data_IF_928436070510
#
_entry.id   IF_928436070510
#
_cell.length_a   1.000
_cell.length_b   1.000
_cell.length_c   1.000
_cell.angle_alpha   90.00
_cell.angle_beta   90.00
_cell.angle_gamma   90.00
#
_symmetry.space_group_name_H-M   'P 1'
#
loop_
_entity.id
_entity.type
_entity.pdbx_description
1 polymer ?
#
# COMPACT_ATOMS: atom_id res chain seq x y z
N UNK A 1 -2.30 -15.89 19.31
CA UNK A 1 -2.15 -16.29 17.78
C UNK A 1 -1.08 -15.13 17.02
N UNK A 2 -0.52 -15.40 16.89
CA UNK A 2 0.25 -14.16 15.94
C UNK A 2 0.16 -14.92 14.52
N UNK A 3 -0.77 -14.23 13.88
CA UNK A 3 -1.10 -14.90 12.25
C UNK A 3 -0.37 -13.59 11.86
N UNK A 4 0.53 -14.06 10.69
CA UNK A 4 0.99 -13.20 9.72
C UNK A 4 0.14 -14.03 8.23
N UNK A 5 -0.39 -12.59 7.74
CA UNK A 5 -0.57 -12.99 6.35
C UNK A 5 0.03 -12.95 5.38
N UNK A 6 -0.04 -13.65 4.06
CA UNK A 6 0.65 -13.16 2.81
C UNK A 6 -0.35 -12.24 1.96
N UNK A 7 1.07 -11.46 1.49
CA UNK A 7 0.40 -10.06 0.61
C UNK A 7 2.11 -10.76 -0.35
N UNK A 8 1.30 -9.83 -1.43
CA UNK A 8 2.16 -10.03 -2.76
C UNK A 8 2.24 -8.20 -3.09
N UNK A 9 3.43 -7.71 -2.97
CA UNK A 9 4.07 -6.56 -3.38
C UNK A 9 4.69 -6.70 -4.95
N UNK A 10 4.04 -5.86 -5.68
CA UNK A 10 4.58 -5.59 -7.22
C UNK A 10 5.69 -4.31 -6.87
N UNK A 11 7.19 -4.58 -6.91
CA UNK A 11 7.59 -3.34 -6.53
C UNK A 11 7.75 -2.76 -8.26
N UNK A 12 8.56 -1.10 -8.59
CA UNK A 12 8.44 -0.36 -9.47
C UNK A 12 9.18 -0.71 -10.66
N UNK A 13 9.85 -1.82 -9.85
CA UNK A 13 10.66 -2.66 -12.10
C UNK A 13 9.62 -4.07 -11.54
N UNK A 14 8.80 -3.85 -11.16
CA UNK A 14 7.71 -4.99 -11.81
C UNK A 14 7.85 -6.54 -11.16
N UNK A 15 9.07 -6.11 -9.93
CA UNK A 15 9.00 -7.57 -9.61
C UNK A 15 8.08 -8.16 -8.28
N UNK A 16 7.95 -9.39 -8.28
CA UNK A 16 6.90 -9.63 -7.39
C UNK A 16 7.66 -10.21 -5.87
N UNK A 17 6.79 -9.45 -4.68
CA UNK A 17 7.71 -9.62 -3.86
C UNK A 17 5.81 -10.58 -2.59
N UNK A 18 6.41 -11.46 -2.37
CA UNK A 18 5.84 -12.95 -1.21
C UNK A 18 5.69 -12.22 0.34
N UNK A 19 5.76 -11.25 1.09
CA UNK A 19 5.97 -11.07 2.29
C UNK A 19 4.91 -11.39 3.43
N UNK A 20 5.53 -11.54 4.50
CA UNK A 20 4.71 -12.06 5.63
C UNK A 20 4.64 -10.69 6.02
N UNK A 21 3.09 -10.25 6.88
CA UNK A 21 2.49 -9.38 7.07
C UNK A 21 1.71 -9.22 8.24
N UNK A 22 2.19 -9.09 9.16
CA UNK A 22 1.72 -9.08 10.52
C UNK A 22 0.16 -8.09 10.76
N UNK A 23 -0.59 -8.92 11.60
CA UNK A 23 -1.58 -8.20 11.85
C UNK A 23 -2.07 -7.82 12.77
N UNK A 24 -0.94 -8.25 13.85
CA UNK A 24 -0.98 -7.74 15.14
C UNK A 24 -0.37 -6.39 15.76
N UNK A 25 0.18 -5.86 14.89
CA UNK A 25 1.60 -4.40 14.89
C UNK A 25 0.79 -3.49 14.45
N UNK A 26 -0.38 -3.55 14.13
CA UNK A 26 -1.14 -2.42 13.43
C UNK A 26 -0.48 -1.34 12.28
N UNK A 27 0.36 -2.80 11.46
CA UNK A 27 0.67 -1.89 10.02
C UNK A 27 -0.11 -1.46 9.23
N UNK A 28 -0.02 -0.57 8.34
CA UNK A 28 -0.10 -0.64 6.89
C UNK A 28 0.49 -1.15 6.16
N UNK A 29 0.18 -0.55 4.38
CA UNK A 29 0.59 -1.65 3.46
C UNK A 29 2.24 -0.28 2.82
N UNK A 30 1.92 0.93 3.53
CA UNK A 30 3.53 1.56 3.08
C UNK A 30 4.77 1.32 4.19
N UNK A 31 4.40 0.97 5.96
CA UNK A 31 4.74 0.65 6.54
C UNK A 31 5.31 -0.86 5.94
N UNK A 32 4.70 -1.32 5.45
CA UNK A 32 5.29 -3.44 4.93
C UNK A 32 5.82 -3.32 3.89
N UNK A 33 5.88 -1.95 2.72
CA UNK A 33 6.51 -1.69 1.78
C UNK A 33 8.25 -1.67 2.10
N UNK A 34 8.34 -0.45 3.47
CA UNK A 34 9.21 0.12 3.69
C UNK A 34 10.12 -1.13 4.91
N UNK A 35 9.65 -1.91 5.39
CA UNK A 35 9.80 -2.78 6.03
C UNK A 35 10.60 -4.23 5.54
N UNK A 36 10.50 -4.24 4.26
CA UNK A 36 10.76 -4.95 3.27
C UNK A 36 11.75 -4.41 2.53
N UNK A 37 11.95 -3.01 2.51
CA UNK A 37 12.99 -2.29 1.44
C UNK A 37 12.35 -2.44 0.05
N UNK A 38 11.33 -2.50 -0.09
CA UNK A 38 10.66 -2.80 -1.46
C UNK A 38 10.60 -1.65 -2.40
N UNK A 39 11.00 -0.08 -2.24
CA UNK A 39 11.16 0.92 -2.65
C UNK A 39 12.18 1.69 -2.15
N UNK A 40 12.84 2.61 -3.10
CA UNK A 40 14.09 3.70 -1.78
C UNK A 40 13.50 4.60 -1.23
N UNK A 41 14.95 4.17 0.04
CA UNK A 41 14.27 5.24 1.23
C UNK A 41 13.94 6.56 0.81
N UNK A 42 13.11 7.79 1.43
CA UNK A 42 12.51 8.49 0.99
C UNK A 42 11.93 8.37 0.08
N UNK A 43 11.41 7.73 -0.75
CA UNK A 43 10.38 7.93 -2.23
C UNK A 43 9.17 7.02 -1.88
N UNK A 44 9.00 6.50 -0.87
CA UNK A 44 7.73 6.58 -0.37
C UNK A 44 7.18 6.53 1.03
N UNK A 45 5.76 7.28 0.85
CA UNK A 45 5.37 7.53 2.28
C UNK A 45 6.31 8.96 3.12
N UNK A 46 6.11 9.67 2.36
CA UNK A 46 6.99 11.06 2.59
C UNK A 46 6.73 11.73 3.61
N UNK A 47 4.99 11.93 3.55
CA UNK A 47 4.26 12.82 4.52
C UNK A 47 4.47 11.53 5.51
N UNK A 48 4.70 10.53 5.80
CA UNK A 48 4.26 9.63 7.42
C UNK A 48 3.13 9.35 7.38
N UNK A 49 2.05 9.43 6.39
CA UNK A 49 1.08 8.55 6.35
C UNK A 49 -0.20 9.17 6.61
N UNK A 50 0.27 10.54 6.82
CA UNK A 50 -1.09 11.65 7.02
C UNK A 50 -2.14 11.81 5.27
N UNK A 51 -1.84 11.26 4.63
CA UNK A 51 -2.45 11.42 3.64
C UNK A 51 -2.63 12.97 2.46
N UNK A 52 -1.06 13.40 2.99
CA UNK A 52 -0.81 14.47 2.21
C UNK A 52 0.51 14.18 1.00
N UNK A 53 0.35 13.70 0.74
CA UNK A 53 1.40 13.05 -0.43
C UNK A 53 0.69 11.80 -0.90
N UNK A 54 1.34 11.49 -2.70
CA UNK A 54 0.82 9.80 -3.31
C UNK A 54 1.96 9.47 -3.41
N UNK A 55 3.47 9.62 -2.55
CA UNK A 55 4.50 8.48 -2.52
C UNK A 55 3.93 7.06 -2.49
N UNK A 56 3.30 6.94 -1.81
CA UNK A 56 2.64 5.58 -1.24
C UNK A 56 1.22 5.12 -2.21
N UNK A 57 1.22 5.13 -3.37
CA UNK A 57 0.04 5.19 -3.94
C UNK A 57 0.60 3.47 -4.77
N UNK A 58 -0.80 2.95 -4.51
CA UNK A 58 -0.24 1.51 -4.98
C UNK A 58 -1.60 1.17 -5.75
N UNK A 59 -1.55 0.02 -6.55
CA UNK A 59 -2.86 -0.51 -7.24
C UNK A 59 -2.83 -1.80 -7.17
N UNK A 60 -4.24 -1.65 -6.24
CA UNK A 60 -5.14 -3.07 -5.92
C UNK A 60 -5.11 -3.92 -7.01
N UNK A 61 -4.74 -5.35 -6.75
CA UNK A 61 -4.73 -5.86 -8.14
C UNK A 61 -5.85 -7.60 -7.95
N UNK A 62 -6.10 -7.46 -6.39
CA UNK A 62 -7.43 -8.33 -6.03
C UNK A 62 -8.52 -7.60 -5.68
N UNK A 63 -9.61 -8.69 -5.49
CA UNK A 63 -11.10 -7.87 -5.18
C UNK A 63 -10.80 -8.46 -3.79
N UNK A 64 -10.08 -7.72 -2.70
CA UNK A 64 -10.41 -7.60 -1.71
C UNK A 64 -11.45 -6.67 -1.07
N UNK A 65 -12.09 -6.57 0.36
CA UNK A 65 -13.26 -5.82 0.59
C UNK A 65 -12.00 -4.83 1.59
N UNK A 66 -11.72 -3.35 1.48
CA UNK A 66 -11.13 -2.30 1.77
C UNK A 66 -11.92 -1.34 2.66
N UNK A 67 -11.26 -0.47 3.34
CA UNK A 67 -11.99 0.59 3.84
C UNK A 67 -12.54 1.67 2.59
N UNK A 68 -13.12 1.80 2.65
CA UNK A 68 -13.59 3.78 1.41
C UNK A 68 -12.58 4.09 1.83
N UNK A 69 -12.06 4.85 0.69
CA UNK A 69 -11.66 5.66 0.83
C UNK A 69 -11.24 7.31 1.35
N UNK A 70 -10.87 7.67 2.57
CA UNK A 70 -11.41 8.98 3.27
C UNK A 70 -11.57 10.23 1.89
N UNK A 71 -12.36 11.57 2.68
CA UNK A 71 -12.05 12.49 1.73
C UNK A 71 -10.22 13.06 1.68
N UNK A 72 -9.25 12.57 2.55
CA UNK A 72 -8.30 13.44 1.53
C UNK A 72 -7.90 12.10 0.96
N UNK A 73 -7.87 10.91 0.96
CA UNK A 73 -7.33 9.89 0.51
C UNK A 73 -7.61 10.15 -0.92
N UNK A 74 -9.05 10.36 -1.32
CA UNK A 74 -9.99 10.92 -2.54
C UNK A 74 -9.19 12.00 -3.20
N UNK A 75 -9.25 13.68 -2.31
CA UNK A 75 -8.71 14.88 -2.96
C UNK A 75 -6.99 14.19 -3.40
N UNK A 76 -6.58 13.36 -2.29
CA UNK A 76 -4.89 13.31 -3.14
C UNK A 76 -4.92 12.38 -4.01
N UNK A 77 -5.85 11.28 -4.35
CA UNK A 77 -5.69 10.54 -5.39
C UNK A 77 -6.22 11.67 -6.60
N UNK A 78 -7.40 12.75 -6.59
CA UNK A 78 -7.75 13.15 -7.72
C UNK A 78 -6.22 14.53 -8.24
N UNK A 79 -5.26 14.36 -7.72
CA UNK A 79 -4.04 15.50 -8.05
C UNK A 79 -3.07 14.55 -8.30
N UNK A 80 -2.86 13.13 -7.98
CA UNK A 80 -1.55 12.57 -8.12
C UNK A 80 -1.63 12.35 -9.43
N UNK A 81 -0.16 11.84 -10.23
CA UNK A 81 -0.12 11.03 -11.29
C UNK A 81 -0.35 9.70 -11.25
N UNK A 82 -0.34 9.55 -12.77
CA UNK A 82 -0.59 7.55 -12.53
C UNK A 82 -2.10 7.01 -11.74
N UNK A 83 -3.20 7.42 -12.22
CA UNK A 83 -4.46 7.69 -10.61
C UNK A 83 -5.20 6.01 -11.86
N UNK A 84 -5.37 4.94 -11.56
CA UNK A 84 -6.24 4.46 -12.24
C UNK A 84 -7.90 4.14 -10.87
N UNK A 85 -8.13 3.09 -11.96
CA UNK A 85 -9.46 2.90 -10.82
C UNK A 85 -9.10 2.64 -9.54
N UNK A 86 -8.34 1.03 -9.55
CA UNK A 86 -8.15 0.44 -8.65
C UNK A 86 -6.81 1.08 -7.51
N UNK A 87 -6.93 2.62 -7.67
CA UNK A 87 -5.68 3.32 -6.90
C UNK A 87 -6.38 3.55 -5.45
N UNK A 88 -5.10 3.35 -4.39
CA UNK A 88 -4.86 3.31 -3.12
C UNK A 88 -4.06 4.22 -2.61
N UNK A 89 -3.93 4.51 -1.69
CA UNK A 89 -2.83 4.99 -0.45
C UNK A 89 -2.42 4.24 0.28
N UNK A 90 -1.45 3.14 -0.09
CA UNK A 90 -1.06 2.00 1.02
C UNK A 90 -0.63 2.52 2.36
N UNK A 91 -0.82 3.43 2.87
CA UNK A 91 -0.46 4.24 4.15
C UNK A 91 -1.99 4.41 4.91
N UNK A 92 -3.19 4.12 3.93
CA UNK A 92 -4.35 4.30 4.86
C UNK A 92 -5.03 2.66 4.77
N UNK A 93 -4.31 1.73 3.95
CA UNK A 93 -4.80 -0.19 4.05
C UNK A 93 -3.66 -0.44 5.49
N UNK A 94 -4.44 -0.27 6.21
CA UNK A 94 -3.97 -1.18 7.45
C UNK A 94 -4.37 -2.78 7.39
N UNK A 95 -3.34 -3.47 7.87
CA UNK A 95 -2.63 -5.16 7.79
C UNK A 95 -4.12 -5.84 8.61
N UNK A 96 -4.97 -6.36 8.09
CA UNK A 96 -5.93 -7.29 8.87
C UNK A 96 -6.15 -8.70 8.32
N UNK A 97 -6.57 -9.85 9.24
CA UNK A 97 -6.51 -11.60 8.26
C UNK A 97 -7.20 -11.17 7.17
N UNK A 98 -8.26 -10.31 6.63
CA UNK A 98 -8.93 -10.42 5.56
C UNK A 98 -8.23 -10.07 4.43
N UNK A 99 -6.63 -9.50 4.73
CA UNK A 99 -6.07 -9.23 3.24
C UNK A 99 -5.12 -10.20 2.56
N UNK A 100 -5.26 -12.07 3.38
CA UNK A 100 -4.86 -12.92 3.14
C UNK A 100 -4.84 -13.01 1.51
N UNK A 101 -3.79 -12.90 0.77
CA UNK A 101 -3.59 -13.30 -0.35
C UNK A 101 -3.71 -11.90 -1.08
N UNK A 102 -3.70 -10.55 -0.55
CA UNK A 102 -3.74 -9.14 -1.56
C UNK A 102 -2.56 -9.20 -2.07
N UNK A 103 -3.12 -8.47 -3.18
CA UNK A 103 -2.03 -8.42 -4.46
C UNK A 103 -1.58 -6.69 -4.69
N UNK A 104 -0.63 -6.12 -4.33
CA UNK A 104 -0.74 -4.62 -4.95
C UNK A 104 0.68 -4.24 -5.54
N UNK A 105 0.36 -3.63 -6.67
CA UNK A 105 1.56 -2.75 -7.24
C UNK A 105 1.65 -1.72 -7.09
N UNK A 106 3.29 -1.31 -6.90
CA UNK A 106 3.95 0.18 -6.77
C UNK A 106 3.40 0.63 -7.68
N UNK A 107 2.90 2.57 -8.07
CA UNK A 107 2.35 2.96 -8.57
C UNK A 107 4.03 3.75 -9.38
N UNK A 108 4.20 3.72 -10.52
CA UNK A 108 5.57 4.66 -11.21
C UNK A 108 5.92 5.84 -9.82
N UNK A 109 6.99 6.57 -9.75
CA UNK A 109 7.30 7.23 -8.84
C UNK A 109 7.37 8.74 -10.08
N UNK A 110 6.58 9.53 -8.97
CA UNK A 110 6.19 11.02 -9.68
C UNK A 110 7.26 12.54 -9.12
#
# INVERSE_FOLDING_TARGET
MESDIKITIIDREGVSHVVDAPTDMNMNLMELVRAYELAPEGTIGICGGMAMCASCQCYVLTNHQLPEKSEEEEAMLAEAFYVQENSRLGCQIHIFPELEGLRVQLAPES
#
